data_IF_984635557480
#
_entry.id   IF_984635557480
#
_cell.length_a   1.000
_cell.length_b   1.000
_cell.length_c   1.000
_cell.angle_alpha   90.00
_cell.angle_beta   90.00
_cell.angle_gamma   90.00
#
_symmetry.space_group_name_H-M   'P 1'
#
loop_
_entity.id
_entity.type
_entity.pdbx_description
1 polymer ?
#
# COMPACT_ATOMS: atom_id res chain seq x y z
N UNK A 1 -49.17 21.97 -2.62
CA UNK A 1 -49.37 20.19 -2.63
C UNK A 1 -48.15 19.69 -2.32
N UNK A 2 -47.49 19.96 -1.21
CA UNK A 2 -46.08 18.75 -1.26
C UNK A 2 -46.74 17.68 -0.80
N UNK A 3 -46.01 16.14 -1.33
CA UNK A 3 -45.91 15.09 -0.85
C UNK A 3 -44.83 14.56 0.20
N UNK A 4 -44.97 14.82 1.40
CA UNK A 4 -43.66 14.38 2.27
C UNK A 4 -43.79 12.85 2.66
N UNK A 5 -42.45 12.27 2.00
CA UNK A 5 -42.33 11.34 1.85
C UNK A 5 -41.15 10.91 3.18
N UNK A 6 -41.75 10.27 4.01
CA UNK A 6 -41.27 9.83 5.79
C UNK A 6 -39.98 8.25 5.11
N UNK A 7 -38.83 9.54 5.77
CA UNK A 7 -38.35 8.78 5.85
C UNK A 7 -38.30 7.72 6.87
N UNK A 8 -38.34 6.31 6.98
CA UNK A 8 -38.54 4.90 7.84
C UNK A 8 -36.78 5.05 8.12
N UNK A 9 -36.49 5.54 9.29
CA UNK A 9 -35.49 5.84 10.29
C UNK A 9 -35.40 3.97 10.81
N UNK A 10 -35.09 3.48 10.09
CA UNK A 10 -34.96 1.71 10.38
C UNK A 10 -33.85 2.08 11.81
N UNK A 11 -34.11 1.50 12.82
CA UNK A 11 -33.13 2.13 14.11
C UNK A 11 -32.16 0.52 13.09
N UNK A 12 -31.00 1.91 13.12
CA UNK A 12 -29.45 0.76 13.39
C UNK A 12 -29.79 0.19 14.87
N UNK A 13 -30.52 -1.36 14.59
CA UNK A 13 -29.94 -2.19 15.33
C UNK A 13 -28.40 -2.15 15.29
N UNK A 14 -27.10 -1.41 15.83
CA UNK A 14 -26.39 -1.97 16.24
C UNK A 14 -26.14 -3.61 16.34
N UNK A 15 -26.21 -4.44 16.06
CA UNK A 15 -25.62 -5.33 16.21
C UNK A 15 -24.67 -5.21 17.16
N UNK A 16 -24.50 -5.87 18.80
CA UNK A 16 -23.76 -5.75 19.62
C UNK A 16 -22.59 -5.97 18.79
N UNK A 17 -21.56 -5.00 19.04
CA UNK A 17 -19.93 -4.67 18.68
C UNK A 17 -19.62 -6.11 18.27
N UNK A 18 -19.42 -6.64 16.94
CA UNK A 18 -19.42 -7.90 16.75
C UNK A 18 -18.02 -8.38 17.53
N UNK A 19 -17.96 -9.39 18.86
CA UNK A 19 -16.55 -9.57 19.62
C UNK A 19 -15.27 -9.98 18.46
N UNK A 20 -15.46 -10.52 17.42
CA UNK A 20 -14.75 -11.01 16.50
C UNK A 20 -13.83 -9.48 15.94
N UNK A 21 -14.60 -8.23 15.61
CA UNK A 21 -14.62 -6.91 15.17
C UNK A 21 -13.90 -6.29 16.48
N UNK A 22 -14.26 -6.71 17.61
CA UNK A 22 -14.33 -5.82 18.88
C UNK A 22 -12.59 -6.07 19.23
N UNK A 23 -12.16 -7.68 19.11
CA UNK A 23 -10.84 -7.93 19.21
C UNK A 23 -9.88 -7.84 18.26
N UNK A 24 -10.63 -7.64 17.08
CA UNK A 24 -9.50 -6.73 15.91
C UNK A 24 -9.25 -5.54 16.11
N UNK A 25 -9.89 -4.85 16.85
CA UNK A 25 -9.77 -2.63 16.73
C UNK A 25 -8.25 -2.72 17.83
N UNK A 26 -7.97 -1.72 17.64
CA UNK A 26 -6.50 -1.35 18.02
C UNK A 26 -7.37 -0.50 19.28
N UNK A 27 -6.40 -0.62 20.74
CA UNK A 27 -7.27 0.67 21.41
C UNK A 27 -7.02 1.99 20.86
N UNK A 28 -8.05 2.58 21.11
CA UNK A 28 -8.30 4.18 20.64
C UNK A 28 -8.35 4.31 19.19
N UNK A 29 -8.56 3.64 18.11
CA UNK A 29 -8.44 3.36 17.36
C UNK A 29 -9.55 2.08 16.69
N UNK A 30 -10.34 2.36 14.78
CA UNK A 30 -11.03 1.13 14.43
C UNK A 30 -10.36 -0.18 14.05
N UNK A 31 -10.84 -0.75 13.51
CA UNK A 31 -10.62 -1.70 12.63
C UNK A 31 -9.18 -1.32 11.90
N UNK A 32 -8.16 -2.13 12.06
CA UNK A 32 -6.93 -1.50 10.99
C UNK A 32 -7.11 -1.45 9.57
N UNK A 33 -8.12 -2.20 8.82
CA UNK A 33 -7.98 -2.37 7.20
C UNK A 33 -9.15 -1.23 7.00
N UNK A 34 -9.80 -0.35 8.05
CA UNK A 34 -11.04 0.17 7.65
C UNK A 34 -10.63 1.66 8.59
N UNK A 35 -9.41 1.90 9.16
CA UNK A 35 -8.82 3.19 9.46
C UNK A 35 -7.57 3.46 9.03
N UNK A 36 -7.97 4.73 7.95
CA UNK A 36 -7.24 5.20 7.32
C UNK A 36 -5.84 5.73 7.83
N UNK A 37 -6.19 6.20 9.12
CA UNK A 37 -4.88 6.47 10.21
C UNK A 37 -3.77 5.77 10.12
N UNK A 38 -2.50 5.93 9.91
CA UNK A 38 -1.13 5.28 9.99
C UNK A 38 -1.24 4.81 11.82
N UNK A 39 -1.50 5.51 12.43
CA UNK A 39 -1.24 4.34 13.95
C UNK A 39 -2.48 3.69 14.27
N UNK A 40 -3.42 3.30 13.49
CA UNK A 40 -4.46 2.12 13.14
C UNK A 40 -3.79 0.81 12.36
N UNK A 41 -3.27 1.22 12.10
CA UNK A 41 -2.07 -0.16 11.04
C UNK A 41 -1.27 -0.78 12.07
N UNK A 42 -1.07 -2.09 11.90
CA UNK A 42 0.07 -2.64 12.41
C UNK A 42 1.28 -2.73 11.80
N UNK A 43 3.06 -2.17 12.54
CA UNK A 43 3.39 -1.91 11.86
C UNK A 43 4.50 -2.99 11.66
N UNK A 44 4.86 -3.21 10.19
CA UNK A 44 5.96 -4.47 9.96
C UNK A 44 7.01 -4.75 10.56
N UNK A 45 7.36 -5.45 11.27
CA UNK A 45 8.83 -5.68 11.54
C UNK A 45 9.67 -5.24 10.38
N UNK A 46 10.81 -4.81 10.86
CA UNK A 46 11.99 -4.74 9.73
C UNK A 46 12.25 -5.75 8.94
N UNK A 47 12.64 -7.26 9.31
CA UNK A 47 12.74 -8.24 8.81
C UNK A 47 11.42 -8.46 7.88
N UNK A 48 9.93 -8.43 8.06
CA UNK A 48 9.46 -8.18 7.25
C UNK A 48 9.39 -7.56 6.26
N UNK A 49 8.87 -6.22 6.50
CA UNK A 49 9.44 -5.26 5.82
C UNK A 49 10.38 -5.67 4.31
N UNK A 50 11.93 -5.95 4.57
CA UNK A 50 12.84 -6.50 3.84
C UNK A 50 12.54 -7.75 3.40
N UNK A 51 11.41 -9.10 3.64
CA UNK A 51 10.85 -9.49 3.04
C UNK A 51 9.99 -9.15 1.95
N UNK A 52 9.34 -8.66 2.41
CA UNK A 52 8.07 -8.11 1.21
C UNK A 52 8.72 -7.12 0.11
N UNK A 53 9.31 -6.03 0.80
CA UNK A 53 10.25 -5.08 -0.64
C UNK A 53 10.92 -5.95 -1.50
N UNK A 54 12.05 -6.88 -1.00
CA UNK A 54 12.65 -8.13 -2.02
C UNK A 54 11.13 -8.49 -2.94
N UNK A 55 10.22 -9.19 -2.50
CA UNK A 55 9.21 -9.88 -2.87
C UNK A 55 8.29 -8.76 -4.23
N UNK A 56 8.40 -7.82 -3.64
CA UNK A 56 7.80 -6.58 -4.90
C UNK A 56 8.47 -6.47 -5.70
N UNK A 57 10.34 -6.50 -5.70
CA UNK A 57 11.34 -5.54 -6.27
C UNK A 57 11.26 -6.92 -7.37
N UNK A 58 11.55 -8.01 -6.95
CA UNK A 58 11.71 -9.12 -7.50
C UNK A 58 10.51 -9.38 -8.45
N UNK A 59 9.25 -9.34 -8.35
CA UNK A 59 8.32 -9.63 -9.21
C UNK A 59 8.15 -8.26 -9.95
N UNK A 60 8.52 -6.95 -9.72
CA UNK A 60 8.64 -6.30 -10.13
C UNK A 60 9.46 -6.11 -11.62
N UNK A 61 10.64 -6.45 -10.92
CA UNK A 61 11.83 -6.54 -11.88
C UNK A 61 11.85 -7.96 -13.18
N UNK A 62 10.81 -9.04 -13.03
CA UNK A 62 10.29 -9.92 -13.72
C UNK A 62 9.40 -9.28 -13.99
N UNK A 63 8.51 -8.51 -14.48
CA UNK A 63 7.84 -8.05 -14.92
C UNK A 63 8.49 -7.00 -16.11
N UNK A 64 8.93 -6.27 -15.39
CA UNK A 64 9.80 -5.05 -16.29
C UNK A 64 11.19 -6.08 -17.42
N UNK A 65 11.84 -6.85 -16.76
CA UNK A 65 12.61 -8.01 -17.49
C UNK A 65 12.44 -8.36 -18.55
N UNK A 66 10.76 -8.96 -18.63
CA UNK A 66 10.12 -9.84 -19.81
C UNK A 66 9.66 -8.94 -20.40
N UNK A 67 9.24 -8.06 -20.18
CA UNK A 67 8.82 -6.61 -21.00
C UNK A 67 10.00 -6.64 -22.14
N UNK A 68 11.32 -6.27 -21.34
CA UNK A 68 12.54 -5.54 -22.10
C UNK A 68 12.82 -6.15 -22.76
N UNK A 69 13.25 -7.94 -23.04
CA UNK A 69 13.47 -9.14 -23.16
C UNK A 69 12.62 -9.35 -24.41
N UNK A 70 11.10 -9.35 -24.22
CA UNK A 70 10.48 -9.34 -25.33
C UNK A 70 10.23 -8.51 -26.15
N UNK A 71 10.39 -7.28 -25.94
CA UNK A 71 10.76 -5.96 -27.35
C UNK A 71 12.18 -6.33 -27.99
N UNK A 72 13.28 -6.85 -27.03
CA UNK A 72 14.89 -6.92 -27.47
C UNK A 72 14.52 -8.41 -28.36
N UNK A 73 13.95 -9.13 -28.11
CA UNK A 73 13.58 -10.55 -28.80
C UNK A 73 13.02 -10.25 -30.42
N UNK A 74 11.93 -9.55 -29.97
CA UNK A 74 10.89 -8.94 -31.04
C UNK A 74 11.35 -8.38 -31.98
N UNK A 75 12.54 -7.47 -31.75
CA UNK A 75 13.23 -7.03 -32.95
C UNK A 75 14.33 -7.59 -33.88
N UNK A 76 14.93 -9.31 -33.01
CA UNK A 76 16.41 -9.70 -33.25
C UNK A 76 15.47 -11.03 -33.87
N UNK A 77 14.59 -11.57 -33.77
CA UNK A 77 13.81 -12.90 -34.17
C UNK A 77 12.44 -13.61 -33.80
N UNK A 78 11.64 -12.22 -33.61
CA UNK A 78 10.34 -11.62 -34.13
C UNK A 78 9.64 -12.99 -33.43
N UNK A 79 8.34 -13.36 -33.21
CA UNK A 79 7.18 -13.87 -32.74
C UNK A 79 8.38 -14.83 -31.62
N UNK A 80 8.95 -15.72 -32.32
CA UNK A 80 9.88 -16.86 -31.12
C UNK A 80 10.84 -16.12 -30.31
N UNK A 81 11.17 -14.87 -30.95
CA UNK A 81 12.39 -13.91 -29.98
C UNK A 81 11.43 -13.37 -28.72
N UNK A 82 10.34 -13.05 -28.83
CA UNK A 82 9.45 -12.56 -27.58
C UNK A 82 9.29 -13.76 -26.84
N UNK A 83 9.18 -15.02 -26.69
CA UNK A 83 8.82 -15.89 -25.84
C UNK A 83 9.92 -16.40 -25.47
N UNK A 84 11.12 -16.56 -25.76
CA UNK A 84 12.32 -16.95 -25.44
C UNK A 84 13.16 -15.35 -24.66
N UNK A 85 13.13 -14.29 -25.59
CA UNK A 85 13.24 -12.79 -24.74
C UNK A 85 12.46 -12.68 -23.47
N UNK A 86 10.98 -13.07 -23.54
CA UNK A 86 10.29 -12.35 -22.25
C UNK A 86 10.37 -13.73 -21.32
N UNK A 87 11.03 -14.89 -21.35
CA UNK A 87 11.71 -15.71 -20.04
C UNK A 87 12.66 -15.64 -19.84
N UNK A 88 13.63 -15.43 -20.54
CA UNK A 88 15.09 -15.11 -20.15
C UNK A 88 15.04 -13.71 -18.99
N UNK A 89 14.23 -12.77 -19.68
CA UNK A 89 14.56 -11.21 -19.68
C UNK A 89 13.75 -11.15 -17.92
N UNK A 90 12.56 -12.30 -18.13
CA UNK A 90 11.78 -12.04 -16.87
C UNK A 90 12.62 -12.70 -15.78
N UNK A 91 13.71 -13.99 -15.99
CA UNK A 91 14.24 -14.31 -14.96
C UNK A 91 15.49 -13.10 -14.61
N UNK A 92 16.03 -12.96 -15.50
CA UNK A 92 17.59 -11.83 -15.30
C UNK A 92 16.76 -10.40 -14.39
N UNK A 93 15.07 -9.96 -14.91
CA UNK A 93 14.52 -9.27 -14.43
C UNK A 93 14.61 -9.60 -12.71
N UNK A 94 13.92 -10.41 -12.25
CA UNK A 94 13.39 -10.87 -11.35
C UNK A 94 14.68 -11.18 -10.44
N UNK A 95 16.05 -11.39 -10.55
CA UNK A 95 17.35 -11.30 -10.33
C UNK A 95 17.75 -10.24 -9.65
N UNK A 96 17.48 -9.51 -10.49
CA UNK A 96 18.21 -8.03 -11.35
C UNK A 96 17.44 -7.00 -10.04
N UNK A 97 16.67 -7.19 -10.49
CA UNK A 97 15.11 -6.74 -9.32
C UNK A 97 15.55 -7.08 -7.10
N UNK A 98 15.61 -8.41 -7.27
CA UNK A 98 15.96 -8.52 -6.02
C UNK A 98 17.38 -7.69 -5.74
N UNK A 99 18.51 -7.93 -6.39
CA UNK A 99 19.47 -7.62 -5.90
C UNK A 99 19.62 -6.02 -5.55
N UNK A 100 18.89 -5.01 -6.41
CA UNK A 100 18.32 -3.70 -6.56
C UNK A 100 17.80 -3.06 -5.12
N UNK A 101 17.30 -3.67 -4.70
CA UNK A 101 16.47 -3.67 -3.58
C UNK A 101 17.25 -2.70 -2.31
N UNK A 102 18.76 -3.04 -1.68
CA UNK A 102 19.35 -2.66 -0.71
C UNK A 102 20.10 -1.42 -1.57
N UNK A 103 19.54 -1.32 -2.53
CA UNK A 103 20.04 0.33 -2.94
C UNK A 103 19.61 1.46 -3.11
N UNK A 104 17.83 1.00 -2.86
CA UNK A 104 17.10 1.99 -2.63
C UNK A 104 16.60 2.31 -1.64
N UNK A 105 17.17 3.53 -0.82
CA UNK A 105 16.78 3.90 0.56
C UNK A 105 15.69 4.98 0.23
N UNK A 106 14.30 4.29 1.16
CA UNK A 106 13.12 5.38 0.93
C UNK A 106 13.61 6.20 2.02
N UNK A 107 12.87 7.50 1.37
CA UNK A 107 12.88 8.74 2.00
C UNK A 107 11.92 8.53 3.04
N UNK A 108 12.33 8.85 4.46
CA UNK A 108 11.64 8.70 5.59
C UNK A 108 10.55 10.19 5.11
N UNK A 109 9.60 9.33 4.36
CA UNK A 109 8.04 10.01 4.53
C UNK A 109 7.26 10.58 6.05
N UNK A 110 7.49 10.35 6.87
CA UNK A 110 7.11 10.20 8.25
C UNK A 110 7.12 11.70 8.77
N UNK A 111 8.02 12.78 8.03
CA UNK A 111 8.33 13.65 9.02
C UNK A 111 7.74 14.97 8.58
N UNK A 112 7.12 14.67 7.63
CA UNK A 112 6.06 15.79 6.87
C UNK A 112 4.55 15.73 7.77
N UNK A 113 4.76 15.80 9.37
CA UNK A 113 3.67 16.48 9.82
C UNK A 113 3.96 17.45 10.22
N UNK A 114 2.86 18.35 9.82
CA UNK A 114 3.07 20.20 10.10
C UNK A 114 3.14 19.90 11.83
N UNK A 115 4.30 20.98 12.32
CA UNK A 115 4.00 20.87 13.62
C UNK A 115 3.22 21.63 13.88
N UNK A 116 2.33 20.94 15.52
CA UNK A 116 1.12 21.91 16.01
C UNK A 116 2.01 23.31 16.40
N UNK A 117 2.13 24.16 15.90
CA UNK A 117 2.20 25.35 15.80
C UNK A 117 1.50 25.75 16.92
N UNK A 118 1.33 26.01 18.44
CA UNK A 118 0.56 26.53 19.07
C UNK A 118 -0.01 27.76 18.61
N UNK A 119 -1.01 27.60 18.54
CA UNK A 119 -2.39 28.82 17.90
C UNK A 119 -3.36 29.08 18.51
N UNK A 120 -3.44 28.41 19.92
CA UNK A 120 -4.61 28.91 21.14
C UNK A 120 -3.85 28.97 22.46
N UNK A 121 -2.63 30.20 22.70
CA UNK A 121 -2.06 30.65 23.96
C UNK A 121 -2.33 32.19 23.85
N UNK A 122 -2.59 32.86 22.65
CA UNK A 122 -2.63 34.28 22.72
C UNK A 122 -4.10 34.76 22.39
N UNK A 123 -4.90 34.14 22.32
CA UNK A 123 -6.34 35.03 22.04
C UNK A 123 -7.06 35.51 23.22
N UNK A 124 -6.45 35.68 24.59
CA UNK A 124 -6.95 35.56 25.67
C UNK A 124 -6.27 37.35 26.64
N UNK A 125 -5.46 38.11 25.26
CA UNK A 125 -4.99 39.03 26.25
C UNK A 125 -4.82 40.45 24.93
N UNK A 126 -6.00 40.52 24.44
CA UNK A 126 -6.32 42.31 23.84
C UNK A 126 -7.52 41.93 23.64
#
# INVERSE_FOLDING_TARGET
MSPSTTSATRPLNVDPADKDLAEQARPGHGIPSQDPEPAAQLPLTAAESDRESNSVLMGGGMIAGAATGAAVGAVLAGPVGVLVGGTVGSVAGALGGAAAGPLVTPEDTASTLPEPTDREANSAKR
#
